data_IF_295753061248
#
_entry.id   IF_295753061248
#
_cell.length_a   1.000
_cell.length_b   1.000
_cell.length_c   1.000
_cell.angle_alpha   90.00
_cell.angle_beta   90.00
_cell.angle_gamma   90.00
#
_symmetry.space_group_name_H-M   'P 1'
#
loop_
_entity.id
_entity.type
_entity.pdbx_description
1 polymer ?
#
# COMPACT_ATOMS: atom_id res chain seq x y z
N UNK A 1 -48.77 -16.53 -37.34
CA UNK A 1 -47.85 -15.49 -36.63
C UNK A 1 -47.15 -16.55 -35.59
N UNK A 2 -45.97 -16.78 -35.79
CA UNK A 2 -45.02 -18.09 -35.16
C UNK A 2 -44.26 -17.34 -34.24
N UNK A 3 -45.01 -17.26 -32.92
CA UNK A 3 -44.12 -16.59 -31.86
C UNK A 3 -42.89 -17.26 -31.29
N UNK A 4 -41.89 -17.20 -31.93
CA UNK A 4 -40.72 -18.08 -31.29
C UNK A 4 -40.03 -17.67 -29.83
N UNK A 5 -40.63 -18.62 -28.98
CA UNK A 5 -40.29 -18.53 -27.53
C UNK A 5 -38.67 -19.05 -27.33
N UNK A 6 -38.04 -17.84 -27.47
CA UNK A 6 -36.84 -17.94 -26.86
C UNK A 6 -36.16 -18.96 -26.18
N UNK A 7 -36.10 -20.03 -25.67
CA UNK A 7 -35.96 -20.61 -24.58
C UNK A 7 -34.64 -20.08 -24.10
N UNK A 8 -34.12 -19.37 -22.97
CA UNK A 8 -32.80 -19.13 -22.58
C UNK A 8 -32.51 -20.16 -21.76
N UNK A 9 -31.57 -20.89 -22.11
CA UNK A 9 -31.19 -22.19 -21.33
C UNK A 9 -29.87 -21.15 -20.28
N UNK A 10 -30.46 -21.03 -19.32
CA UNK A 10 -29.42 -20.37 -18.02
C UNK A 10 -28.74 -22.03 -17.70
N UNK A 11 -27.53 -22.17 -18.64
CA UNK A 11 -26.54 -23.25 -17.94
C UNK A 11 -26.04 -22.98 -16.67
N UNK A 12 -26.26 -23.34 -15.62
CA UNK A 12 -25.63 -22.84 -14.19
C UNK A 12 -24.10 -23.92 -14.49
N UNK A 13 -23.15 -23.24 -14.06
CA UNK A 13 -22.23 -23.80 -14.17
C UNK A 13 -21.76 -24.62 -12.82
N UNK A 14 -21.13 -25.90 -13.68
CA UNK A 14 -20.80 -27.06 -12.92
C UNK A 14 -19.84 -27.03 -12.02
N UNK A 15 -18.49 -26.13 -12.69
CA UNK A 15 -17.19 -26.10 -12.24
C UNK A 15 -17.35 -23.93 -12.46
N UNK A 16 -17.43 -23.76 -11.03
CA UNK A 16 -17.55 -21.81 -11.32
C UNK A 16 -16.16 -21.63 -9.29
N UNK A 17 -15.81 -20.39 -9.56
CA UNK A 17 -15.36 -19.86 -8.44
C UNK A 17 -15.26 -18.29 -8.67
N UNK A 18 -15.54 -18.24 -7.12
CA UNK A 18 -14.67 -16.46 -7.31
C UNK A 18 -13.61 -16.00 -6.78
N UNK A 19 -12.78 -14.63 -6.58
CA UNK A 19 -11.73 -14.72 -5.73
C UNK A 19 -12.12 -13.28 -5.60
N UNK A 20 -12.10 -12.92 -4.50
CA UNK A 20 -12.13 -11.25 -3.98
C UNK A 20 -10.78 -10.84 -3.15
N UNK A 21 -10.44 -9.71 -3.39
CA UNK A 21 -9.24 -9.28 -2.85
C UNK A 21 -9.32 -7.88 -1.89
N UNK A 22 -9.08 -7.75 -1.08
CA UNK A 22 -9.63 -6.38 0.11
C UNK A 22 -8.11 -6.61 0.62
N UNK A 23 -7.94 -5.09 1.30
CA UNK A 23 -6.79 -4.64 2.20
C UNK A 23 -7.46 -4.16 3.41
N UNK A 24 -6.77 -4.06 4.78
CA UNK A 24 -7.01 -3.60 5.66
C UNK A 24 -7.51 -2.15 6.03
N UNK A 25 -6.69 -1.48 5.20
CA UNK A 25 -6.70 -0.48 4.71
C UNK A 25 -6.50 0.44 3.20
N UNK A 26 -7.37 1.68 3.26
CA UNK A 26 -7.39 2.09 1.71
C UNK A 26 -6.36 3.37 1.58
N UNK A 27 -5.66 3.73 2.52
CA UNK A 27 -4.46 4.71 2.73
C UNK A 27 -3.12 4.07 3.30
N UNK A 28 -1.85 4.20 2.93
CA UNK A 28 -0.83 3.75 4.21
C UNK A 28 0.30 4.86 4.35
N UNK A 29 1.43 4.86 4.64
CA UNK A 29 2.55 5.54 5.17
C UNK A 29 3.72 4.58 4.39
N UNK A 30 4.50 5.18 3.66
CA UNK A 30 5.94 4.04 3.85
C UNK A 30 6.39 3.93 5.35
N UNK A 31 6.86 2.84 5.14
CA UNK A 31 7.24 2.00 6.36
C UNK A 31 5.85 1.38 7.19
N UNK A 32 4.84 1.46 6.97
CA UNK A 32 3.63 1.04 7.15
C UNK A 32 3.18 -0.37 6.76
N UNK A 33 2.92 -1.72 7.50
CA UNK A 33 2.54 -2.85 7.01
C UNK A 33 1.27 -2.66 6.55
N UNK A 34 0.40 -3.05 5.25
CA UNK A 34 -0.51 -3.16 4.69
C UNK A 34 -1.02 -5.12 4.82
N UNK A 35 -2.25 -5.27 5.23
CA UNK A 35 -2.78 -6.95 5.39
C UNK A 35 -3.35 -7.18 4.08
N UNK A 36 -3.55 -8.10 3.34
CA UNK A 36 -4.39 -8.41 2.55
C UNK A 36 -5.08 -10.02 2.82
N UNK A 37 -6.49 -9.84 2.38
CA UNK A 37 -7.38 -10.64 2.71
C UNK A 37 -7.56 -10.86 1.04
N UNK A 38 -8.07 -12.26 0.61
CA UNK A 38 -7.94 -12.87 -0.87
C UNK A 38 -9.10 -14.07 -0.30
N UNK A 39 -10.13 -13.76 -0.59
CA UNK A 39 -11.31 -14.84 -0.46
C UNK A 39 -11.56 -15.70 -1.74
N UNK A 40 -11.32 -16.86 -1.38
CA UNK A 40 -12.10 -17.96 -3.05
C UNK A 40 -13.16 -18.78 -2.25
N UNK A 41 -14.12 -18.88 -3.17
CA UNK A 41 -15.73 -18.87 -2.93
C UNK A 41 -15.68 -20.09 -4.18
N UNK A 42 -15.80 -21.49 -4.01
CA UNK A 42 -16.37 -22.34 -5.06
C UNK A 42 -17.96 -22.21 -5.27
N UNK A 43 -18.27 -21.44 -6.23
CA UNK A 43 -19.52 -20.71 -6.59
C UNK A 43 -20.07 -21.92 -7.73
N UNK A 44 -19.71 -22.86 -8.02
CA UNK A 44 -19.91 -24.34 -8.88
C UNK A 44 -21.00 -25.30 -7.78
N UNK A 45 -21.54 -26.48 -8.77
CA UNK A 45 -22.14 -27.28 -8.32
C UNK A 45 -21.22 -28.56 -7.83
N UNK A 46 -19.85 -28.57 -8.48
CA UNK A 46 -19.22 -29.66 -8.00
C UNK A 46 -17.54 -29.21 -7.17
N UNK A 47 -16.97 -30.00 -5.93
CA UNK A 47 -16.10 -29.92 -5.96
C UNK A 47 -14.94 -29.06 -6.26
N UNK A 48 -13.97 -28.07 -6.32
CA UNK A 48 -13.00 -27.74 -6.68
C UNK A 48 -11.48 -28.63 -6.17
N UNK A 49 -10.67 -29.09 -6.72
CA UNK A 49 -9.43 -29.88 -6.56
C UNK A 49 -8.06 -28.43 -6.84
N UNK A 50 -6.85 -28.57 -5.87
CA UNK A 50 -5.94 -28.05 -6.74
C UNK A 50 -5.90 -26.65 -7.20
N UNK A 51 -6.54 -25.83 -6.74
CA UNK A 51 -6.49 -24.44 -6.67
C UNK A 51 -5.38 -23.48 -6.63
N UNK A 52 -5.06 -23.16 -7.34
CA UNK A 52 -3.55 -22.85 -7.95
C UNK A 52 -3.91 -21.27 -7.30
N UNK A 53 -3.47 -20.56 -6.03
CA UNK A 53 -3.21 -18.96 -5.56
C UNK A 53 -1.91 -18.75 -5.84
N UNK A 54 -1.60 -17.56 -6.32
CA UNK A 54 -0.60 -17.00 -6.51
C UNK A 54 -1.04 -15.39 -6.25
N UNK A 55 0.35 -14.26 -5.33
CA UNK A 55 0.11 -13.40 -5.02
C UNK A 55 1.57 -12.76 -4.91
N UNK A 56 2.24 -11.89 -5.96
CA UNK A 56 3.49 -11.75 -5.89
C UNK A 56 3.62 -10.93 -4.99
N UNK A 57 3.19 -9.70 -4.53
CA UNK A 57 3.76 -8.74 -3.91
C UNK A 57 3.82 -9.24 -2.16
N UNK A 58 2.52 -10.15 -1.72
CA UNK A 58 2.81 -10.67 -0.68
C UNK A 58 3.53 -11.95 -0.19
N UNK A 59 4.12 -12.10 -1.78
CA UNK A 59 4.93 -13.59 -1.64
C UNK A 59 3.95 -15.08 -1.76
N UNK A 60 2.60 -15.09 -2.18
CA UNK A 60 1.92 -15.85 -1.67
C UNK A 60 1.60 -16.67 -2.88
N UNK A 61 2.27 -18.28 -2.29
CA UNK A 61 2.31 -18.86 -3.98
C UNK A 61 1.70 -19.84 -3.06
N UNK A 62 0.43 -20.87 -3.02
CA UNK A 62 -0.11 -21.81 -2.41
C UNK A 62 -1.16 -22.45 -3.30
N UNK A 63 -1.23 -23.78 -3.06
CA UNK A 63 -2.67 -24.99 -3.09
C UNK A 63 -3.37 -24.73 -2.47
N UNK A 64 -4.89 -24.21 -2.82
CA UNK A 64 -6.33 -24.77 -2.18
C UNK A 64 -6.29 -26.60 -2.33
N UNK A 65 -6.19 -27.53 -1.93
CA UNK A 65 -6.49 -28.50 -1.98
C UNK A 65 -8.21 -29.47 -2.65
N UNK A 66 -8.49 -28.95 -1.65
CA UNK A 66 -10.51 -29.24 -1.91
C UNK A 66 -10.68 -27.83 -1.63
N UNK A 67 -12.16 -27.72 -2.24
CA UNK A 67 -12.82 -26.29 -1.69
C UNK A 67 -14.55 -27.32 -2.35
N UNK A 68 -15.73 -27.30 -1.52
CA UNK A 68 -16.41 -28.14 -1.41
C UNK A 68 -17.46 -27.19 -2.31
N UNK A 69 -18.64 -27.66 -2.87
CA UNK A 69 -19.64 -26.44 -3.75
C UNK A 69 -20.16 -25.46 -1.78
N UNK A 70 -20.12 -24.18 -2.95
CA UNK A 70 -20.46 -23.09 -1.71
C UNK A 70 -19.68 -22.76 -0.57
N UNK A 71 -18.22 -23.74 -0.43
CA UNK A 71 -16.88 -23.16 0.68
C UNK A 71 -16.43 -21.91 -0.31
N UNK A 72 -15.90 -21.43 1.04
CA UNK A 72 -14.64 -20.32 0.74
C UNK A 72 -13.59 -20.54 1.57
N UNK A 73 -12.67 -20.39 1.50
CA UNK A 73 -11.18 -20.19 1.58
C UNK A 73 -10.71 -19.01 1.72
N UNK A 74 -9.94 -18.45 2.99
CA UNK A 74 -9.52 -17.61 3.36
C UNK A 74 -8.07 -17.42 3.73
N UNK A 75 -7.28 -16.73 2.51
CA UNK A 75 -5.73 -16.47 2.60
C UNK A 75 -5.22 -15.06 2.82
N UNK A 76 -4.30 -15.04 3.51
CA UNK A 76 -3.87 -13.62 4.18
C UNK A 76 -2.10 -13.59 4.25
N UNK A 77 -1.84 -12.00 3.64
CA UNK A 77 -0.59 -11.85 4.03
C UNK A 77 -0.35 -10.19 4.40
N UNK A 78 0.87 -10.09 4.32
CA UNK A 78 1.40 -8.36 4.65
C UNK A 78 2.64 -8.29 3.44
N UNK A 79 2.34 -7.18 3.39
CA UNK A 79 3.27 -6.41 2.38
C UNK A 79 3.80 -5.13 3.69
N UNK A 80 4.87 -4.68 3.24
CA UNK A 80 5.16 -3.82 4.49
C UNK A 80 6.13 -2.31 3.01
N UNK A 81 5.03 -1.01 2.92
CA UNK A 81 5.18 -0.20 2.27
C UNK A 81 6.28 0.25 1.62
N UNK A 82 7.15 0.51 0.76
CA UNK A 82 8.08 1.40 0.70
C UNK A 82 8.35 2.63 0.07
N UNK A 83 9.12 3.19 -0.43
CA UNK A 83 9.45 4.81 -0.75
C UNK A 83 8.98 4.28 -2.02
N UNK A 84 9.22 3.51 -3.07
CA UNK A 84 9.14 3.22 -4.44
C UNK A 84 7.61 2.82 -4.58
N UNK A 85 6.61 2.56 -3.59
CA UNK A 85 4.95 2.78 -3.88
C UNK A 85 4.39 3.76 -3.66
N UNK A 86 5.01 4.89 -3.35
CA UNK A 86 4.05 6.16 -3.15
C UNK A 86 3.36 7.10 -4.28
N UNK A 87 2.06 6.92 -3.98
CA UNK A 87 1.23 6.72 -5.22
C UNK A 87 -0.18 6.20 -5.15
N UNK A 88 -0.43 5.27 -6.03
CA UNK A 88 -1.25 3.78 -6.10
C UNK A 88 -0.97 3.00 -6.85
N UNK A 89 -1.04 1.91 -5.19
CA UNK A 89 -0.51 0.69 -5.01
C UNK A 89 -1.64 -0.31 -5.55
N UNK A 90 -1.16 -0.71 -6.26
CA UNK A 90 -2.54 -1.97 -6.55
C UNK A 90 -1.69 -3.32 -6.78
N UNK A 91 -2.58 -3.97 -5.57
CA UNK A 91 -2.03 -5.79 -5.73
C UNK A 91 -3.56 -6.42 -6.46
N UNK A 92 -2.59 -7.64 -6.96
CA UNK A 92 -3.42 -8.40 -7.95
C UNK A 92 -2.98 -9.63 -7.23
N UNK A 93 -4.30 -10.46 -7.02
CA UNK A 93 -3.97 -11.99 -6.46
C UNK A 93 -4.52 -12.39 -8.05
N UNK A 94 -4.33 -14.45 -8.29
CA UNK A 94 -4.99 -14.73 -9.53
C UNK A 94 -4.74 -16.47 -8.23
N UNK A 95 -6.03 -16.79 -9.04
CA UNK A 95 -6.46 -17.98 -8.59
C UNK A 95 -7.05 -18.72 -10.06
N UNK A 96 -6.12 -19.83 -10.05
CA UNK A 96 -6.61 -20.78 -11.35
C UNK A 96 -6.71 -22.77 -10.47
N UNK A 97 -7.76 -23.12 -11.37
CA UNK A 97 -7.90 -24.42 -11.04
C UNK A 97 -8.45 -25.17 -12.42
N UNK A 98 -7.69 -26.61 -12.75
CA UNK A 98 -7.82 -27.31 -13.59
C UNK A 98 -9.26 -27.73 -13.33
N UNK A 99 -10.64 -28.05 -14.42
CA UNK A 99 -11.45 -28.51 -13.81
C UNK A 99 -12.61 -28.33 -15.29
N UNK A 100 -13.43 -29.55 -15.20
CA UNK A 100 -13.76 -29.84 -16.49
C UNK A 100 -12.70 -30.11 -17.58
N UNK A 101 -11.19 -30.38 -17.49
CA UNK A 101 -10.13 -30.34 -18.80
C UNK A 101 -9.89 -29.47 -18.59
N UNK A 102 -10.17 -28.03 -18.75
CA UNK A 102 -10.04 -26.78 -19.28
C UNK A 102 -9.27 -26.30 -17.91
N UNK A 103 -8.63 -25.04 -18.27
CA UNK A 103 -8.33 -24.35 -16.88
C UNK A 103 -9.06 -22.75 -16.77
N UNK A 104 -9.83 -22.73 -15.46
CA UNK A 104 -10.75 -21.51 -15.35
C UNK A 104 -9.62 -20.63 -14.75
N UNK A 105 -9.18 -19.08 -14.47
CA UNK A 105 -8.61 -18.76 -14.45
C UNK A 105 -9.40 -17.49 -13.70
N UNK A 106 -9.09 -16.70 -12.39
CA UNK A 106 -9.82 -15.40 -12.27
C UNK A 106 -8.43 -14.50 -11.42
N UNK A 107 -8.79 -13.32 -11.62
CA UNK A 107 -8.06 -12.40 -10.71
C UNK A 107 -8.91 -11.44 -10.12
N UNK A 108 -8.29 -10.98 -8.64
CA UNK A 108 -8.69 -9.45 -8.00
C UNK A 108 -7.49 -8.86 -7.60
N UNK A 109 -7.95 -7.61 -7.78
CA UNK A 109 -7.01 -6.82 -7.35
C UNK A 109 -8.04 -5.75 -6.29
N UNK A 110 -6.99 -4.63 -5.41
CA UNK A 110 -6.95 -3.23 -4.96
C UNK A 110 -6.06 -2.83 -4.61
N UNK A 111 -6.55 -1.51 -4.86
CA UNK A 111 -5.45 -0.11 -4.50
C UNK A 111 -5.68 0.71 -3.12
N UNK A 112 -4.24 0.77 -2.97
CA UNK A 112 -4.07 1.14 -1.34
C UNK A 112 -3.15 2.45 -2.11
N UNK A 113 -3.38 3.99 -1.52
CA UNK A 113 -3.11 5.02 -1.30
C UNK A 113 -2.02 5.09 -0.77
N UNK A 114 -0.64 5.51 -1.34
CA UNK A 114 0.54 5.81 -0.62
C UNK A 114 1.17 7.08 -0.62
N UNK A 115 1.35 7.67 0.96
CA UNK A 115 2.26 8.74 0.93
C UNK A 115 3.04 8.51 1.97
N UNK A 116 4.03 9.45 1.47
CA UNK A 116 5.56 9.80 1.91
C UNK A 116 5.16 9.60 3.80
N UNK A 117 6.15 8.94 4.73
CA UNK A 117 6.29 9.06 5.94
C UNK A 117 6.69 10.46 6.24
N UNK A 118 5.18 11.08 7.22
CA UNK A 118 5.16 12.02 7.90
C UNK A 118 6.71 11.96 8.92
N UNK A 119 7.43 12.81 8.20
CA UNK A 119 8.83 13.20 8.78
C UNK A 119 7.99 13.65 9.81
N UNK A 120 9.13 13.35 11.20
CA UNK A 120 8.67 13.82 12.54
C UNK A 120 8.78 15.33 12.30
N UNK A 121 7.89 16.15 12.31
CA UNK A 121 8.39 17.31 12.55
C UNK A 121 9.73 17.60 12.92
N UNK A 122 10.48 18.08 12.47
CA UNK A 122 11.96 18.56 13.02
C UNK A 122 11.23 19.72 13.23
N UNK A 123 11.98 20.17 14.04
CA UNK A 123 11.54 21.39 15.31
C UNK A 123 11.75 22.57 14.58
N UNK A 124 10.95 22.90 13.65
CA UNK A 124 10.69 24.13 12.66
C UNK A 124 11.13 25.28 13.50
N UNK A 125 11.90 25.77 12.92
CA UNK A 125 12.77 27.02 13.74
C UNK A 125 11.67 28.02 14.01
N UNK A 126 11.25 28.53 15.35
CA UNK A 126 10.19 29.27 15.64
C UNK A 126 10.40 30.61 14.19
N UNK A 127 8.90 31.05 13.78
CA UNK A 127 8.82 32.07 12.99
C UNK A 127 8.87 33.62 13.11
N UNK A 128 8.99 33.81 14.63
CA UNK A 128 9.19 35.15 14.89
C UNK A 128 10.52 35.15 15.99
N UNK A 129 11.05 36.31 15.22
CA UNK A 129 12.69 36.66 15.96
C UNK A 129 12.40 36.46 17.18
N UNK A 130 11.50 36.60 18.44
CA UNK A 130 12.16 36.53 19.54
C UNK A 130 11.99 35.27 20.29
N UNK A 131 11.34 33.86 19.17
CA UNK A 131 11.31 32.68 19.65
C UNK A 131 12.76 31.99 18.87
N UNK A 132 13.46 32.75 17.58
CA UNK A 132 14.43 32.35 17.04
C UNK A 132 15.27 32.79 18.01
N UNK A 133 15.04 33.77 18.71
CA UNK A 133 16.84 34.01 19.86
C UNK A 133 16.42 33.10 20.90
N UNK A 134 15.46 32.88 21.79
CA UNK A 134 15.41 31.71 22.63
C UNK A 134 16.09 30.25 22.21
N UNK A 135 15.62 30.58 20.80
CA UNK A 135 16.23 28.73 20.46
C UNK A 135 17.68 28.82 19.99
N UNK A 136 18.19 30.14 19.81
CA UNK A 136 19.35 29.90 19.54
C UNK A 136 20.30 30.41 20.49
N UNK A 137 19.57 30.66 21.83
CA UNK A 137 20.67 30.48 23.14
C UNK A 137 20.25 29.46 24.02
N UNK A 138 19.13 28.88 23.91
CA UNK A 138 19.02 27.31 24.05
C UNK A 138 19.07 26.31 23.41
N UNK A 139 19.51 25.71 22.70
CA UNK A 139 19.65 24.81 21.72
C UNK A 139 19.25 23.60 22.86
N UNK A 140 18.39 22.78 22.67
CA UNK A 140 17.98 21.31 23.15
C UNK A 140 19.35 20.65 22.63
N UNK A 141 20.13 19.84 23.79
CA UNK A 141 21.33 19.71 23.75
C UNK A 141 20.94 17.72 23.47
N UNK A 142 21.21 17.55 21.95
CA UNK A 142 21.65 16.43 21.58
C UNK A 142 21.44 15.82 20.06
N UNK A 143 21.41 17.01 19.72
CA UNK A 143 21.50 17.23 17.61
C UNK A 143 22.14 17.56 17.42
N UNK A 144 23.60 16.50 16.90
CA UNK A 144 24.58 17.34 15.90
C UNK A 144 24.43 17.90 14.88
N UNK A 145 23.37 18.63 14.11
CA UNK A 145 23.10 19.09 13.17
C UNK A 145 22.90 20.82 13.85
N UNK A 146 23.07 21.36 14.82
CA UNK A 146 22.64 22.79 15.49
C UNK A 146 23.72 23.52 14.34
N UNK A 147 24.57 22.92 14.46
CA UNK A 147 26.07 23.64 13.79
C UNK A 147 25.80 24.20 12.35
N UNK A 148 24.87 23.35 11.41
CA UNK A 148 24.91 23.39 10.41
C UNK A 148 23.75 24.67 10.17
N UNK A 149 22.50 24.57 11.18
CA UNK A 149 21.51 24.88 10.89
C UNK A 149 21.22 26.51 11.62
N UNK A 150 22.40 26.70 11.95
CA UNK A 150 23.11 27.93 12.30
C UNK A 150 23.66 28.67 11.43
N UNK A 151 24.06 28.29 10.58
CA UNK A 151 24.59 29.05 9.06
C UNK A 151 24.05 29.34 8.52
N UNK A 152 22.65 28.58 7.76
CA UNK A 152 21.02 28.31 7.26
C UNK A 152 20.41 29.50 7.72
N UNK A 153 20.38 29.80 8.92
CA UNK A 153 19.23 31.03 9.41
C UNK A 153 19.70 32.11 8.93
N UNK A 154 21.09 32.46 9.11
CA UNK A 154 21.62 34.12 8.51
C UNK A 154 21.05 33.98 6.76
N UNK A 155 20.97 33.16 6.37
CA UNK A 155 20.24 33.52 4.87
C UNK A 155 18.75 33.71 4.75
N UNK A 156 17.99 33.56 5.41
CA UNK A 156 16.47 33.33 5.53
C UNK A 156 16.11 34.69 6.17
N UNK A 157 16.89 35.35 6.77
CA UNK A 157 16.21 36.89 7.68
C UNK A 157 16.34 38.13 7.10
N UNK A 158 17.37 37.97 5.90
CA UNK A 158 17.60 39.50 5.17
C UNK A 158 16.58 39.23 3.77
N UNK A 159 15.50 39.55 4.11
CA UNK A 159 14.44 40.02 2.53
C UNK A 159 15.47 40.56 1.64
N UNK A 160 15.29 40.61 0.70
CA UNK A 160 15.98 40.85 -0.43
C UNK A 160 17.51 42.05 -0.34
N UNK A 161 18.59 40.67 0.07
CA UNK A 161 19.51 41.03 -0.41
C UNK A 161 20.78 40.40 0.57
N UNK A 162 22.01 39.96 -0.39
CA UNK A 162 22.62 39.04 0.07
C UNK A 162 23.68 39.53 0.73
N UNK A 163 23.33 39.65 2.22
CA UNK A 163 24.67 40.30 3.31
C UNK A 163 24.91 38.61 3.95
N UNK A 164 26.32 38.17 3.48
CA UNK A 164 27.67 37.67 4.28
C UNK A 164 28.11 38.13 5.25
N UNK A 165 27.63 37.49 6.56
CA UNK A 165 28.21 38.12 7.75
C UNK A 165 29.46 37.08 8.08
N UNK A 166 30.70 37.28 7.51
CA UNK A 166 31.57 36.84 7.47
C UNK A 166 31.96 37.06 9.55
N UNK A 167 31.93 36.42 10.25
CA UNK A 167 32.81 36.34 11.45
C UNK A 167 33.98 35.57 11.62
N UNK A 168 35.20 37.00 11.38
CA UNK A 168 36.35 36.33 11.56
C UNK A 168 36.33 35.46 12.75
N UNK A 169 36.99 34.38 13.27
CA UNK A 169 37.51 33.92 14.15
C UNK A 169 38.93 33.87 14.29
N UNK A 170 39.32 34.73 14.96
CA UNK A 170 40.61 34.72 15.71
C UNK A 170 40.80 33.79 16.31
N UNK A 171 41.88 33.02 16.13
CA UNK A 171 42.60 31.90 16.48
C UNK A 171 43.22 32.03 18.11
#
# INVERSE_FOLDING_TARGET
>A
ISSEDEAVIVVDPTYAFTIEKTADKNEAKVGEAVTYTIDVTNTGKKALTDIHVKDDMIGLDTVIAHLSANESKTLTGEYAVTADDIGELENIATATVEAGGEPITHDASVIVKVSAKAEAAADEPPSTLDKVVTWIQNPKTGDPTVNTFLILLAFVLAGSGLYVYRKKFKG
#
